data_IF_927279305846
#
_entry.id   IF_927279305846
#
_cell.length_a   1.000
_cell.length_b   1.000
_cell.length_c   1.000
_cell.angle_alpha   90.00
_cell.angle_beta   90.00
_cell.angle_gamma   90.00
#
_symmetry.space_group_name_H-M   'P 1'
#
loop_
_entity.id
_entity.type
_entity.pdbx_description
1 polymer ?
#
# COMPACT_ATOMS: atom_id res chain seq x y z
N UNK A 1 -20.42 -37.18 155.82
CA UNK A 1 -20.04 -37.98 154.58
C UNK A 1 -20.68 -37.54 153.47
N UNK A 2 -22.11 -36.70 153.17
CA UNK A 2 -22.74 -35.99 152.22
C UNK A 2 -22.42 -34.97 151.34
N UNK A 3 -21.73 -34.07 151.52
CA UNK A 3 -20.81 -33.11 151.59
C UNK A 3 -19.59 -33.29 150.68
N UNK A 4 -18.77 -34.28 151.20
CA UNK A 4 -17.58 -34.99 150.34
C UNK A 4 -17.71 -35.75 148.69
N UNK A 5 -18.68 -36.33 149.39
CA UNK A 5 -19.66 -37.18 147.92
C UNK A 5 -19.82 -36.34 146.75
N UNK A 6 -20.80 -34.68 146.99
CA UNK A 6 -21.08 -33.45 146.58
C UNK A 6 -19.79 -33.01 145.70
N UNK A 7 -19.02 -32.71 147.07
CA UNK A 7 -17.76 -31.82 145.66
C UNK A 7 -16.97 -32.72 144.66
N UNK A 8 -16.63 -34.26 145.42
CA UNK A 8 -16.16 -34.79 143.93
C UNK A 8 -17.36 -35.41 143.36
N UNK A 9 -18.54 -35.19 143.12
CA UNK A 9 -19.39 -35.41 141.82
C UNK A 9 -19.30 -33.70 141.41
N UNK A 10 -19.12 -32.90 141.76
CA UNK A 10 -19.41 -31.56 141.32
C UNK A 10 -17.59 -31.36 140.41
N UNK A 11 -16.77 -32.08 140.65
CA UNK A 11 -15.49 -32.16 140.64
C UNK A 11 -15.22 -32.96 139.25
N UNK A 12 -16.29 -34.20 139.14
CA UNK A 12 -16.07 -34.92 138.05
C UNK A 12 -16.86 -34.41 137.22
N UNK A 13 -18.20 -33.68 137.21
CA UNK A 13 -19.16 -32.83 136.67
C UNK A 13 -18.20 -31.46 135.73
N UNK A 14 -17.43 -31.07 136.70
CA UNK A 14 -16.08 -30.17 136.25
C UNK A 14 -15.01 -30.45 135.13
N UNK A 15 -14.94 -31.81 135.32
CA UNK A 15 -13.69 -32.30 134.68
C UNK A 15 -14.63 -32.59 133.21
N UNK A 16 -15.98 -33.25 133.31
CA UNK A 16 -16.58 -33.92 132.13
C UNK A 16 -16.81 -32.56 131.46
N UNK A 17 -17.34 -31.67 132.21
CA UNK A 17 -17.64 -30.01 131.45
C UNK A 17 -16.49 -29.40 130.81
N UNK A 18 -15.17 -29.12 131.12
CA UNK A 18 -13.94 -28.96 130.50
C UNK A 18 -13.67 -29.90 129.34
N UNK A 19 -13.96 -30.98 129.28
CA UNK A 19 -13.30 -32.11 128.02
C UNK A 19 -14.38 -31.47 127.09
N UNK A 20 -15.78 -31.75 127.37
CA UNK A 20 -16.85 -30.95 125.98
C UNK A 20 -16.64 -29.85 126.05
N UNK A 21 -15.90 -28.74 126.72
CA UNK A 21 -15.36 -27.38 125.97
C UNK A 21 -14.79 -27.43 125.09
N UNK A 22 -13.19 -28.19 125.67
CA UNK A 22 -11.84 -28.66 125.09
C UNK A 22 -12.74 -29.28 123.34
N UNK A 23 -13.46 -30.00 123.83
CA UNK A 23 -13.69 -30.66 122.31
C UNK A 23 -14.64 -30.05 121.34
N UNK A 24 -15.57 -29.17 122.13
CA UNK A 24 -16.02 -28.18 121.42
C UNK A 24 -15.66 -26.80 120.72
N UNK A 25 -14.20 -26.54 121.44
CA UNK A 25 -13.23 -25.94 120.66
C UNK A 25 -12.26 -26.22 119.99
N UNK A 26 -12.06 -27.47 119.94
CA UNK A 26 -10.90 -28.47 118.97
C UNK A 26 -11.93 -28.59 117.71
N UNK A 27 -13.17 -29.13 117.83
CA UNK A 27 -14.12 -29.09 116.60
C UNK A 27 -14.55 -27.52 115.83
N UNK A 28 -14.45 -26.49 116.63
CA UNK A 28 -14.69 -25.08 116.08
C UNK A 28 -13.24 -24.99 115.39
N UNK A 29 -11.87 -24.87 115.68
CA UNK A 29 -10.90 -24.95 115.57
C UNK A 29 -11.20 -25.68 113.63
N UNK A 30 -11.12 -26.77 114.13
CA UNK A 30 -11.68 -27.83 112.51
C UNK A 30 -12.29 -27.24 111.57
N UNK A 31 -13.78 -26.71 112.12
CA UNK A 31 -14.46 -26.04 111.04
C UNK A 31 -14.33 -24.58 110.12
N UNK A 32 -13.43 -24.27 111.26
CA UNK A 32 -12.82 -22.24 111.14
C UNK A 32 -11.63 -22.97 110.00
N UNK A 33 -10.55 -24.20 110.07
CA UNK A 33 -9.49 -24.18 109.53
C UNK A 33 -9.92 -24.87 107.87
N UNK A 34 -11.04 -25.90 108.04
CA UNK A 34 -12.06 -26.07 107.06
C UNK A 34 -12.39 -24.85 106.31
N UNK A 35 -12.93 -24.07 106.72
CA UNK A 35 -13.79 -22.73 106.22
C UNK A 35 -12.81 -22.22 105.25
N UNK A 36 -11.43 -22.01 105.76
CA UNK A 36 -10.26 -21.09 105.05
C UNK A 36 -9.58 -21.90 104.36
N UNK A 37 -9.53 -23.25 104.07
CA UNK A 37 -9.02 -24.18 102.90
C UNK A 37 -10.27 -24.31 102.20
N UNK A 38 -11.50 -24.02 102.38
CA UNK A 38 -12.44 -23.98 101.32
C UNK A 38 -12.16 -22.68 100.57
N UNK A 39 -11.96 -21.77 101.30
CA UNK A 39 -11.94 -20.52 100.63
C UNK A 39 -10.39 -19.94 100.10
N UNK A 40 -9.51 -20.79 100.36
CA UNK A 40 -8.41 -20.71 99.50
C UNK A 40 -8.53 -21.96 98.01
N UNK A 41 -9.44 -22.44 98.15
CA UNK A 41 -9.35 -23.38 96.90
C UNK A 41 -10.22 -23.02 96.32
N UNK A 42 -11.24 -22.17 96.84
CA UNK A 42 -12.08 -21.19 95.83
C UNK A 42 -11.12 -20.49 94.62
N UNK A 43 -10.06 -19.33 95.63
CA UNK A 43 -9.74 -18.68 95.42
C UNK A 43 -8.79 -19.18 94.35
N UNK A 44 -7.81 -20.27 94.29
CA UNK A 44 -7.04 -20.70 93.78
C UNK A 44 -7.56 -21.23 92.35
N UNK A 45 -8.97 -21.94 92.37
CA UNK A 45 -9.41 -22.17 91.26
C UNK A 45 -10.78 -21.05 90.78
N UNK A 46 -10.43 -19.84 91.15
CA UNK A 46 -11.24 -18.70 90.30
C UNK A 46 -9.98 -18.26 89.48
N UNK A 47 -8.33 -18.05 90.07
CA UNK A 47 -7.11 -17.73 89.36
C UNK A 47 -6.44 -18.80 88.53
N UNK A 48 -7.07 -20.25 88.40
CA UNK A 48 -6.96 -21.01 87.44
C UNK A 48 -7.91 -20.45 86.04
N UNK A 49 -9.07 -20.96 86.71
CA UNK A 49 -10.10 -20.21 85.42
C UNK A 49 -10.15 -19.15 85.11
N UNK A 50 -9.77 -17.84 85.72
CA UNK A 50 -9.01 -16.88 84.86
C UNK A 50 -8.10 -17.07 84.16
N UNK A 51 -7.22 -17.72 84.34
CA UNK A 51 -5.84 -17.97 83.34
C UNK A 51 -6.56 -18.86 82.28
N UNK A 52 -7.06 -19.95 82.33
CA UNK A 52 -7.95 -20.50 81.01
C UNK A 52 -8.84 -19.35 80.40
N UNK A 53 -9.45 -18.56 80.87
CA UNK A 53 -9.90 -17.63 80.12
C UNK A 53 -8.94 -16.31 79.03
N UNK A 54 -8.60 -16.10 79.81
CA UNK A 54 -7.15 -15.15 78.96
C UNK A 54 -6.64 -16.20 77.91
N UNK A 55 -6.11 -17.54 78.10
CA UNK A 55 -5.29 -17.79 76.73
C UNK A 55 -6.63 -18.47 76.02
N UNK A 56 -7.92 -18.91 76.05
CA UNK A 56 -8.59 -18.85 75.42
C UNK A 56 -9.28 -17.48 74.42
N UNK A 57 -8.79 -16.66 75.48
CA UNK A 57 -9.13 -14.86 74.73
C UNK A 57 -8.08 -14.95 73.45
N UNK A 58 -7.21 -15.03 74.34
CA UNK A 58 -5.82 -14.75 73.51
C UNK A 58 -5.76 -15.91 72.04
N UNK A 59 -6.14 -16.95 71.89
CA UNK A 59 -6.19 -18.01 70.71
C UNK A 59 -7.35 -17.51 70.23
N UNK A 60 -8.42 -16.69 70.91
CA UNK A 60 -9.62 -16.28 69.63
C UNK A 60 -8.72 -14.75 68.75
N UNK A 61 -8.86 -14.03 70.04
CA UNK A 61 -7.95 -13.06 69.02
C UNK A 61 -6.74 -13.53 68.09
N UNK A 62 -5.97 -14.74 68.20
CA UNK A 62 -5.48 -14.56 67.01
C UNK A 62 -5.86 -15.27 66.27
N UNK A 63 -7.04 -16.15 66.07
CA UNK A 63 -7.81 -16.74 65.13
C UNK A 63 -8.36 -15.41 63.92
N UNK A 64 -8.56 -14.28 64.94
CA UNK A 64 -9.53 -12.99 64.23
C UNK A 64 -8.39 -12.21 63.59
N UNK A 65 -7.03 -12.42 64.13
CA UNK A 65 -5.89 -11.45 63.35
C UNK A 65 -5.76 -12.13 61.67
N UNK A 66 -5.43 -13.39 62.25
CA UNK A 66 -5.26 -14.68 60.98
C UNK A 66 -6.39 -14.93 59.11
N UNK A 67 -7.49 -14.34 60.33
CA UNK A 67 -9.00 -14.54 59.31
C UNK A 67 -8.47 -12.83 58.44
N UNK A 68 -8.45 -11.90 59.10
CA UNK A 68 -8.28 -10.72 58.95
C UNK A 68 -7.15 -10.58 57.52
N UNK A 69 -5.90 -11.07 58.39
CA UNK A 69 -4.69 -10.95 57.16
C UNK A 69 -5.38 -11.49 56.05
N UNK A 70 -5.63 -13.27 56.30
CA UNK A 70 -6.46 -13.59 54.90
C UNK A 70 -6.88 -13.13 54.22
N UNK A 71 -8.09 -12.31 54.46
CA UNK A 71 -8.85 -11.78 54.03
C UNK A 71 -8.51 -9.99 53.10
N UNK A 72 -7.37 -9.76 54.38
CA UNK A 72 -6.75 -8.59 53.60
C UNK A 72 -6.08 -9.03 52.22
N UNK A 73 -5.04 -9.82 52.46
CA UNK A 73 -4.37 -10.68 50.94
C UNK A 73 -5.88 -10.91 50.11
N UNK A 74 -6.37 -11.38 50.32
CA UNK A 74 -7.66 -11.66 49.39
C UNK A 74 -8.27 -10.68 48.45
N UNK A 75 -8.65 -9.40 49.19
CA UNK A 75 -8.28 -7.82 49.01
C UNK A 75 -7.30 -7.51 48.21
N UNK A 76 -6.35 -7.79 48.41
CA UNK A 76 -4.79 -7.09 47.45
C UNK A 76 -5.00 -7.59 46.56
N UNK A 77 -5.01 -8.85 46.54
CA UNK A 77 -5.17 -10.04 44.99
C UNK A 77 -6.16 -9.75 43.99
N UNK A 78 -7.51 -9.17 44.79
CA UNK A 78 -8.64 -9.47 43.53
C UNK A 78 -8.32 -7.40 43.39
N UNK A 79 -7.58 -6.77 43.81
CA UNK A 79 -7.37 -5.69 43.30
C UNK A 79 -6.50 -5.83 42.15
N UNK A 80 -4.82 -6.01 42.78
CA UNK A 80 -3.68 -6.51 41.50
C UNK A 80 -4.93 -7.29 40.34
N UNK A 81 -5.64 -8.64 40.14
CA UNK A 81 -6.28 -9.13 39.20
C UNK A 81 -7.03 -8.19 38.19
N UNK A 82 -7.81 -7.31 38.91
CA UNK A 82 -8.64 -6.27 38.62
C UNK A 82 -7.62 -4.95 37.88
N UNK A 83 -6.52 -4.72 38.03
CA UNK A 83 -5.57 -3.78 37.74
C UNK A 83 -5.20 -4.29 36.62
N UNK A 84 -4.93 -5.77 36.43
CA UNK A 84 -4.05 -6.61 35.70
C UNK A 84 -5.04 -6.47 34.11
N UNK A 85 -6.09 -7.09 34.48
CA UNK A 85 -8.23 -7.12 33.67
C UNK A 85 -7.78 -5.81 33.07
N UNK A 86 -7.77 -4.82 33.71
CA UNK A 86 -7.67 -3.00 33.09
C UNK A 86 -6.79 -2.95 31.69
N UNK A 87 -5.95 -2.91 32.41
CA UNK A 87 -4.41 -2.58 31.60
C UNK A 87 -4.26 -3.76 30.19
N UNK A 88 -4.61 -5.07 30.29
CA UNK A 88 -5.17 -5.73 28.98
C UNK A 88 -6.06 -5.54 28.15
N UNK A 89 -6.98 -4.98 28.84
CA UNK A 89 -7.90 -4.51 28.16
C UNK A 89 -7.90 -3.40 27.44
N UNK A 90 -7.01 -2.34 27.75
CA UNK A 90 -6.52 -1.20 27.26
C UNK A 90 -5.29 -1.50 26.64
N UNK A 91 -4.69 -2.53 26.81
CA UNK A 91 -4.06 -2.95 25.28
C UNK A 91 -3.92 -3.83 24.45
N UNK A 92 -5.16 -4.18 24.59
CA UNK A 92 -6.21 -4.68 23.48
C UNK A 92 -7.06 -3.96 22.64
N UNK A 93 -7.29 -2.81 23.23
CA UNK A 93 -7.81 -1.61 22.56
C UNK A 93 -6.95 -0.77 21.69
N UNK A 94 -5.70 -0.57 22.25
CA UNK A 94 -4.51 -0.06 21.27
C UNK A 94 -4.32 -0.87 20.38
N UNK A 95 -3.57 -1.84 20.20
CA UNK A 95 -3.35 -2.77 19.43
C UNK A 95 -4.45 -3.18 18.23
N UNK A 96 -5.89 -3.56 19.26
CA UNK A 96 -7.07 -3.21 17.64
C UNK A 96 -6.98 -2.17 17.05
N UNK A 97 -6.67 -0.36 17.47
CA UNK A 97 -6.48 0.00 17.29
C UNK A 97 -4.92 0.30 16.10
N UNK A 98 -4.24 -0.20 16.42
CA UNK A 98 -3.23 -0.08 15.43
C UNK A 98 -3.31 -0.91 14.40
N UNK A 99 -3.62 -2.20 14.42
CA UNK A 99 -4.02 -2.86 13.35
C UNK A 99 -5.36 -2.37 12.12
N UNK A 100 -5.93 -2.06 12.63
CA UNK A 100 -7.02 -0.89 12.19
C UNK A 100 -6.27 -0.02 10.79
N UNK A 101 -5.88 0.65 11.66
CA UNK A 101 -4.69 1.71 11.48
C UNK A 101 -4.13 1.42 9.96
N UNK A 102 -2.92 0.11 10.47
CA UNK A 102 -2.30 -0.12 9.82
C UNK A 102 -2.64 -0.86 8.16
N UNK A 103 -4.42 -1.56 8.34
CA UNK A 103 -4.73 -2.33 7.64
C UNK A 103 -5.30 -0.61 6.62
N UNK A 104 -5.93 -0.28 7.05
CA UNK A 104 -6.78 1.23 6.42
C UNK A 104 -5.25 2.06 5.88
N UNK A 105 -4.25 2.15 5.92
CA UNK A 105 -3.01 2.93 5.68
C UNK A 105 -2.83 1.67 4.48
N UNK A 106 -2.28 0.40 4.59
CA UNK A 106 -2.60 -0.30 2.80
C UNK A 106 -3.35 -0.16 1.94
N UNK A 107 -4.87 -0.35 2.60
CA UNK A 107 -5.90 0.10 1.72
C UNK A 107 -5.73 1.44 0.74
N UNK A 108 -5.14 2.06 1.19
CA UNK A 108 -5.15 3.97 1.05
C UNK A 108 -4.05 3.35 -0.19
N UNK A 109 -3.29 2.52 0.17
CA UNK A 109 -1.68 2.99 -0.56
C UNK A 109 -2.38 1.68 -1.98
N UNK A 110 -2.38 0.64 -1.59
CA UNK A 110 -3.15 0.13 -2.69
C UNK A 110 -4.34 0.10 -3.83
N UNK A 111 -5.40 1.79 -3.38
CA UNK A 111 -6.22 2.27 -3.83
C UNK A 111 -5.41 3.25 -4.67
N UNK A 112 -4.19 4.16 -4.46
CA UNK A 112 -3.56 5.22 -4.57
C UNK A 112 -2.95 4.56 -5.91
N UNK A 113 -2.07 3.05 -5.67
CA UNK A 113 -1.68 2.68 -6.74
C UNK A 113 -2.69 2.04 -8.03
N UNK A 114 -3.72 1.56 -7.69
CA UNK A 114 -4.38 1.05 -8.81
C UNK A 114 -4.72 2.35 -9.27
N UNK A 115 -5.26 3.42 -8.87
CA UNK A 115 -5.77 4.45 -9.76
C UNK A 115 -4.36 5.01 -10.34
N UNK A 116 -3.63 5.07 -10.16
CA UNK A 116 -2.42 5.52 -10.64
C UNK A 116 -1.94 4.62 -11.94
N UNK A 117 -2.24 3.73 -11.74
CA UNK A 117 -2.47 2.47 -13.09
C UNK A 117 -3.36 2.77 -13.69
N UNK A 118 -4.71 3.17 -13.57
CA UNK A 118 -6.14 3.20 -14.61
C UNK A 118 -5.36 4.41 -15.15
N UNK A 119 -5.12 5.45 -14.67
CA UNK A 119 -4.79 6.61 -14.94
C UNK A 119 -3.73 6.67 -16.42
N UNK A 120 -2.30 5.97 -15.87
CA UNK A 120 -1.40 5.42 -17.11
C UNK A 120 -2.24 4.69 -18.19
N UNK A 121 -3.12 3.87 -17.55
CA UNK A 121 -3.58 3.03 -18.57
C UNK A 121 -4.32 3.71 -19.76
N UNK A 122 -5.05 4.56 -19.11
CA UNK A 122 -6.49 5.51 -19.75
C UNK A 122 -5.08 6.79 -20.88
N UNK A 123 -3.89 6.58 -20.24
CA UNK A 123 -3.21 7.69 -20.70
C UNK A 123 -2.91 6.85 -22.07
N UNK A 124 -1.79 6.04 -21.92
CA UNK A 124 -1.18 5.08 -23.24
C UNK A 124 -2.24 4.87 -24.14
N UNK A 125 -3.51 5.02 -23.61
CA UNK A 125 -4.35 4.26 -24.95
C UNK A 125 -4.76 5.48 -25.36
N UNK A 126 -4.77 6.79 -25.04
CA UNK A 126 -4.75 8.34 -25.75
C UNK A 126 -3.92 8.19 -26.38
N UNK A 127 -2.62 8.10 -26.34
CA UNK A 127 -1.43 8.00 -26.59
C UNK A 127 -1.16 7.30 -28.44
N UNK A 128 -1.83 6.20 -27.89
CA UNK A 128 -1.74 4.91 -28.70
C UNK A 128 -2.67 5.37 -29.95
N UNK A 129 -3.77 5.66 -29.44
CA UNK A 129 -5.19 6.84 -30.61
C UNK A 129 -4.21 7.66 -31.06
N UNK A 130 -3.53 8.85 -30.50
CA UNK A 130 -2.86 9.47 -31.45
C UNK A 130 -1.98 9.66 -32.35
N UNK A 131 -0.86 8.43 -32.16
CA UNK A 131 -0.04 7.61 -32.50
C UNK A 131 -0.66 7.45 -34.05
N UNK A 132 -1.67 6.50 -33.87
CA UNK A 132 -2.54 5.63 -34.59
C UNK A 132 -2.92 7.08 -36.28
N UNK A 133 -3.67 7.87 -35.40
CA UNK A 133 -4.18 8.87 -36.14
C UNK A 133 -2.95 10.06 -36.71
N UNK A 134 -2.10 9.79 -36.26
CA UNK A 134 -0.90 10.08 -36.79
C UNK A 134 -0.05 9.79 -38.05
N UNK A 135 -0.16 8.13 -37.56
CA UNK A 135 0.39 7.34 -38.89
C UNK A 135 -0.50 7.45 -39.85
N UNK A 136 -1.70 7.20 -39.77
CA UNK A 136 -3.20 7.43 -40.93
C UNK A 136 -2.85 8.74 -41.68
N UNK A 137 -2.59 9.71 -40.73
CA UNK A 137 -2.17 11.27 -41.60
C UNK A 137 -1.09 11.22 -42.79
N UNK A 138 -0.04 10.61 -41.92
CA UNK A 138 1.63 10.81 -42.78
C UNK A 138 1.53 9.47 -44.04
N UNK A 139 0.40 8.29 -43.87
CA UNK A 139 0.01 7.72 -45.51
C UNK A 139 -1.01 8.32 -46.03
N UNK A 140 -1.95 8.98 -45.66
CA UNK A 140 -2.88 10.08 -46.46
C UNK A 140 -1.86 10.93 -47.24
N UNK A 141 -1.28 11.65 -46.23
CA UNK A 141 -0.40 12.96 -47.00
C UNK A 141 0.83 12.00 -48.17
N UNK A 142 1.24 10.98 -47.49
CA UNK A 142 2.12 10.26 -49.05
C UNK A 142 1.65 9.82 -49.96
N UNK A 143 0.16 9.09 -49.80
CA UNK A 143 -0.62 8.64 -51.05
C UNK A 143 -0.81 10.28 -52.00
N UNK A 144 -0.89 11.20 -51.24
CA UNK A 144 -1.43 12.38 -51.94
C UNK A 144 -0.33 12.85 -52.67
N UNK A 145 0.71 13.43 -51.98
CA UNK A 145 2.36 13.75 -52.57
C UNK A 145 2.31 12.83 -53.87
N UNK A 146 2.51 11.35 -54.07
CA UNK A 146 2.18 10.33 -54.82
C UNK A 146 1.37 10.51 -55.98
N UNK A 147 0.20 11.24 -55.78
CA UNK A 147 -0.52 11.40 -56.67
C UNK A 147 -0.22 12.53 -57.60
N UNK A 148 -0.09 13.71 -56.89
CA UNK A 148 0.58 14.72 -57.11
C UNK A 148 1.87 14.74 -57.79
N UNK A 149 2.67 13.62 -57.95
CA UNK A 149 3.83 13.52 -58.55
C UNK A 149 3.52 12.66 -59.93
N UNK A 150 2.80 11.61 -59.61
CA UNK A 150 2.09 11.16 -61.17
C UNK A 150 1.40 12.22 -61.54
N UNK A 151 0.55 13.56 -61.82
CA UNK A 151 0.13 14.38 -62.16
C UNK A 151 1.02 14.79 -62.94
N UNK A 152 2.08 15.33 -62.22
CA UNK A 152 3.10 16.00 -63.03
C UNK A 152 3.60 15.16 -63.95
N UNK A 153 3.88 14.27 -63.38
CA UNK A 153 5.03 13.39 -64.61
C UNK A 153 4.32 13.17 -65.84
N UNK A 154 2.82 12.85 -65.39
CA UNK A 154 1.61 12.97 -67.23
C UNK A 154 1.24 14.32 -67.64
N UNK A 155 1.59 15.95 -66.88
CA UNK A 155 1.34 16.84 -67.35
C UNK A 155 2.61 16.99 -68.13
N UNK A 156 3.82 16.79 -67.59
CA UNK A 156 5.70 17.24 -68.65
C UNK A 156 5.30 16.28 -69.54
N UNK A 157 4.98 14.88 -69.35
CA UNK A 157 4.84 14.33 -70.71
C UNK A 157 4.19 14.59 -71.70
N UNK A 158 2.88 14.83 -71.56
CA UNK A 158 1.67 16.00 -72.06
C UNK A 158 2.30 17.22 -72.89
N UNK A 159 3.22 18.00 -72.23
CA UNK A 159 4.08 18.92 -72.77
C UNK A 159 4.70 18.95 -73.70
N UNK A 160 5.93 17.89 -73.20
CA UNK A 160 6.94 16.96 -74.58
C UNK A 160 6.06 16.71 -75.58
N UNK A 161 4.66 15.82 -75.49
CA UNK A 161 4.12 15.35 -76.80
C UNK A 161 3.50 17.02 -77.58
N UNK A 162 3.12 17.80 -76.44
CA UNK A 162 2.22 18.63 -77.97
C UNK A 162 3.66 19.73 -78.60
N UNK A 163 4.89 19.51 -77.57
CA UNK A 163 6.34 20.46 -77.71
C UNK A 163 7.13 19.55 -79.24
N UNK A 164 7.06 17.98 -79.23
CA UNK A 164 7.41 17.02 -80.25
C UNK A 164 6.51 17.42 -81.61
N UNK A 165 4.86 17.52 -81.20
CA UNK A 165 3.92 17.79 -81.89
C UNK A 165 3.53 19.44 -83.35
N UNK A 166 3.99 19.71 -82.00
CA UNK A 166 4.71 21.51 -82.34
C UNK A 166 5.84 21.46 -83.56
N UNK A 167 6.93 21.09 -83.30
CA UNK A 167 8.02 21.01 -84.09
C UNK A 167 7.64 20.13 -85.12
N UNK A 168 7.01 19.19 -85.38
CA UNK A 168 7.01 18.23 -86.68
C UNK A 168 6.38 19.11 -87.24
N UNK A 169 4.79 19.73 -86.62
CA UNK A 169 4.31 20.87 -87.90
C UNK A 169 4.67 21.93 -88.67
N UNK A 170 6.01 22.68 -87.85
CA UNK A 170 7.05 23.64 -88.15
C UNK A 170 8.02 23.07 -89.41
N UNK A 171 8.25 21.65 -88.98
CA UNK A 171 8.92 20.83 -90.10
C UNK A 171 8.66 20.48 -91.16
N UNK A 172 7.20 20.06 -91.17
CA UNK A 172 6.61 20.39 -92.18
C UNK A 172 5.91 21.15 -93.16
N UNK A 173 5.72 22.71 -92.13
CA UNK A 173 5.63 23.63 -92.83
C UNK A 173 7.00 24.16 -93.62
N UNK A 174 8.04 24.54 -93.38
CA UNK A 174 9.77 24.36 -93.38
C UNK A 174 9.80 23.56 -94.69
N UNK A 175 9.09 22.27 -94.59
CA UNK A 175 9.75 21.41 -95.60
C UNK A 175 8.82 21.24 -97.24
N UNK A 176 7.61 22.41 -96.82
CA UNK A 176 6.78 22.49 -98.12
C UNK A 176 7.10 23.49 -98.63
N UNK A 177 7.39 24.94 -97.41
CA UNK A 177 7.81 25.84 -98.19
C UNK A 177 9.54 25.76 -99.13
N UNK A 178 9.72 24.77 -98.73
CA UNK A 178 11.02 24.68 -99.55
C UNK A 178 10.91 23.89 -100.89
N UNK A 179 9.69 23.30 -100.28
CA UNK A 179 9.41 22.45 -101.42
C UNK A 179 8.72 23.25 -103.22
N UNK A 180 8.18 24.55 -102.17
CA UNK A 180 7.45 25.28 -102.94
C UNK A 180 8.59 26.54 -103.48
N UNK A 181 9.56 26.97 -103.15
CA UNK A 181 10.55 27.80 -103.21
C UNK A 181 11.46 26.87 -104.56
N UNK A 182 11.35 25.48 -104.13
CA UNK A 182 12.35 24.67 -105.37
C UNK A 182 11.62 24.89 -106.34
N UNK A 183 10.08 24.70 -106.14
CA UNK A 183 9.17 24.94 -107.96
C UNK A 183 9.66 25.65 -108.44
N UNK A 184 9.65 26.98 -107.45
CA UNK A 184 9.44 28.09 -108.07
C UNK A 184 10.56 28.42 -108.83
N UNK A 185 11.69 28.09 -108.13
CA UNK A 185 13.23 28.44 -108.67
C UNK A 185 13.39 27.60 -109.87
N UNK A 186 12.82 26.48 -110.37
CA UNK A 186 12.67 25.32 -111.53
C UNK A 186 11.61 26.13 -112.28
N UNK A 187 10.86 27.20 -112.00
CA UNK A 187 9.95 27.39 -112.82
C UNK A 187 10.29 28.85 -113.66
N UNK A 188 11.07 29.64 -113.23
CA UNK A 188 12.26 30.46 -112.70
C UNK A 188 13.46 30.38 -114.24
N UNK A 189 13.94 28.98 -113.52
CA UNK A 189 15.00 28.32 -114.75
C UNK A 189 14.70 27.83 -116.01
N UNK A 190 13.03 27.76 -115.98
CA UNK A 190 12.35 27.32 -117.21
C UNK A 190 12.15 28.75 -117.81
N UNK A 191 11.77 29.49 -117.40
CA UNK A 191 11.43 30.86 -118.22
C UNK A 191 12.50 31.25 -118.57
N UNK A 192 14.15 31.63 -117.98
CA UNK A 192 14.82 32.19 -118.61
C UNK A 192 15.52 30.98 -119.41
N UNK A 193 15.64 30.10 -119.37
CA UNK A 193 16.03 29.19 -120.44
C UNK A 193 14.67 29.38 -121.69
N UNK A 194 13.50 29.60 -121.86
CA UNK A 194 12.71 29.72 -122.90
C UNK A 194 13.23 31.31 -123.41
N UNK A 195 13.67 32.10 -122.65
CA UNK A 195 13.73 33.69 -123.34
C UNK A 195 15.53 33.64 -123.93
N UNK A 196 16.11 32.81 -123.24
CA UNK A 196 17.54 32.93 -123.50
C UNK A 196 18.24 31.39 -124.55
N UNK A 197 17.17 30.82 -124.85
CA UNK A 197 17.62 29.76 -125.89
C UNK A 197 18.80 28.76 -125.31
N UNK A 198 19.44 29.25 -124.03
CA UNK A 198 20.64 27.73 -122.97
C UNK A 198 19.96 27.25 -122.86
N UNK A 199 19.92 26.07 -122.58
CA UNK A 199 19.69 24.89 -121.67
C UNK A 199 20.62 25.07 -120.64
N UNK A 200 20.19 25.18 -119.30
CA UNK A 200 20.71 25.15 -117.62
C UNK A 200 20.03 23.76 -117.60
N UNK A 201 21.64 23.28 -116.76
CA UNK A 201 21.10 21.79 -116.25
C UNK A 201 20.05 21.72 -115.28
N UNK A 202 19.01 21.51 -115.24
CA UNK A 202 17.85 21.96 -114.03
C UNK A 202 18.38 21.20 -112.65
N UNK A 203 19.43 20.06 -112.65
CA UNK A 203 19.99 19.66 -111.56
C UNK A 203 20.87 20.61 -110.66
N UNK A 204 21.54 21.45 -111.32
CA UNK A 204 22.36 21.99 -110.81
C UNK A 204 21.51 23.08 -109.71
N UNK A 205 21.06 23.93 -110.16
CA UNK A 205 19.64 24.95 -109.41
C UNK A 205 18.83 24.24 -108.61
N UNK A 206 18.60 22.51 -108.30
CA UNK A 206 18.01 22.24 -107.40
C UNK A 206 18.64 21.59 -106.19
N UNK A 207 19.97 22.24 -106.21
CA UNK A 207 20.64 21.17 -105.26
C UNK A 207 21.04 20.27 -105.19
N UNK A 208 21.43 19.08 -106.31
CA UNK A 208 21.98 17.53 -106.41
C UNK A 208 23.15 17.79 -106.31
N UNK A 209 23.70 18.21 -105.45
CA UNK A 209 25.47 17.98 -104.80
C UNK A 209 25.33 17.89 -103.56
N UNK A 210 24.83 16.67 -102.68
CA UNK A 210 25.14 16.27 -101.56
C UNK A 210 25.91 15.21 -101.44
N UNK A 211 27.18 15.44 -101.73
CA UNK A 211 28.83 15.63 -101.43
C UNK A 211 28.34 14.41 -99.95
N UNK A 212 28.58 12.99 -100.18
CA UNK A 212 28.90 12.16 -98.62
C UNK A 212 30.23 12.42 -98.02
N UNK A 213 30.13 13.24 -97.46
CA UNK A 213 31.15 13.13 -96.23
C UNK A 213 31.08 12.02 -95.31
N UNK A 214 31.70 11.19 -95.46
CA UNK A 214 32.08 10.27 -94.35
C UNK A 214 33.03 10.94 -93.57
N UNK A 215 32.68 11.05 -92.39
CA UNK A 215 33.94 11.86 -91.41
C UNK A 215 33.26 11.10 -89.76
N UNK A 216 34.37 10.27 -89.51
CA UNK A 216 34.01 9.98 -87.92
C UNK A 216 34.31 11.07 -87.08
N UNK A 217 33.50 10.78 -85.98
CA UNK A 217 33.79 11.84 -85.40
C UNK A 217 33.77 10.81 -83.77
N UNK A 218 34.75 10.73 -83.16
CA UNK A 218 34.79 10.02 -81.72
C UNK A 218 33.97 9.80 -80.65
N UNK A 219 33.39 8.97 -80.15
CA UNK A 219 32.75 8.32 -78.54
C UNK A 219 33.81 9.21 -77.50
N UNK A 220 33.47 10.43 -77.14
CA UNK A 220 33.46 10.74 -75.73
C UNK A 220 32.73 10.64 -75.29
N UNK A 221 32.78 9.05 -74.23
CA UNK A 221 31.51 9.23 -73.25
C UNK A 221 31.51 10.36 -71.92
N UNK A 222 31.06 11.00 -71.50
CA UNK A 222 30.20 11.49 -70.38
C UNK A 222 30.28 10.42 -69.17
N UNK A 223 31.30 9.92 -68.15
CA UNK A 223 31.07 9.95 -66.96
C UNK A 223 29.72 10.13 -66.33
N UNK A 224 28.94 8.77 -65.87
CA UNK A 224 27.94 9.06 -65.51
C UNK A 224 28.63 8.72 -63.47
N UNK A 225 28.10 10.12 -62.80
CA UNK A 225 28.16 9.87 -61.43
C UNK A 225 26.89 9.10 -60.51
#
# INVERSE_FOLDING_TARGET
>A
EKVLKKKAEVEQNRVRAAKRIADALDRQKQIQKEKYDKFEQKQENAKLRAAEKREEEMIQIQKTIKQQEEASKLRAQRLEDAKGTMEDRKQSIIENRKKRDEQAGLIHIQRAKEMQLKMLETDLLKEDKQQNVQRIRRVEEFNRLQTLQKVQEDDDRSERIKDEKAFVREQQKNSAHEGFIRKQRVKEAMNEMRVTNKFVNIESILGGDKKKTRGKEEEKDPASH
#
